data_IF_940688304518
#
_entry.id   IF_940688304518
#
_cell.length_a   1.000
_cell.length_b   1.000
_cell.length_c   1.000
_cell.angle_alpha   90.00
_cell.angle_beta   90.00
_cell.angle_gamma   90.00
#
_symmetry.space_group_name_H-M   'P 1'
#
loop_
_entity.id
_entity.type
_entity.pdbx_description
1 polymer ?
#
# COMPACT_ATOMS: atom_id res chain seq x y z
N UNK A 1 7.02 28.73 5.54
CA UNK A 1 7.82 28.16 3.98
C UNK A 1 6.82 26.74 3.88
N UNK A 2 5.96 26.64 2.87
CA UNK A 2 5.70 25.26 2.80
C UNK A 2 6.31 24.01 1.79
N UNK A 3 6.43 23.27 2.22
CA UNK A 3 7.13 22.23 1.61
C UNK A 3 6.81 22.40 -0.49
N UNK A 4 5.92 23.09 -0.46
CA UNK A 4 5.52 22.71 -2.14
C UNK A 4 5.77 24.02 -2.91
N UNK A 5 6.74 23.58 -4.07
CA UNK A 5 6.91 24.79 -4.75
C UNK A 5 5.29 25.22 -5.81
N UNK A 6 5.50 26.26 -6.87
CA UNK A 6 4.31 26.32 -7.36
C UNK A 6 3.76 25.34 -8.04
N UNK A 7 3.81 24.34 -8.78
CA UNK A 7 3.66 23.42 -9.68
C UNK A 7 3.40 22.59 -8.46
N UNK A 8 3.63 21.82 -7.92
CA UNK A 8 3.25 21.01 -6.62
C UNK A 8 1.76 21.40 -6.10
N UNK A 9 1.99 22.57 -5.29
CA UNK A 9 1.26 23.65 -5.25
C UNK A 9 -0.75 23.39 -6.59
N UNK A 10 -0.55 23.75 -7.55
CA UNK A 10 -1.25 24.02 -8.63
C UNK A 10 -1.82 22.66 -8.70
N UNK A 11 -1.31 21.59 -8.44
CA UNK A 11 -1.72 20.09 -8.64
C UNK A 11 -2.31 19.36 -7.46
N UNK A 12 -1.97 20.05 -6.45
CA UNK A 12 -2.89 19.67 -5.28
C UNK A 12 -4.01 20.20 -4.86
N UNK A 13 -3.81 21.69 -5.49
CA UNK A 13 -5.75 22.56 -5.57
C UNK A 13 -6.51 22.01 -6.70
N UNK A 14 -6.23 20.93 -7.52
CA UNK A 14 -6.80 20.64 -8.42
C UNK A 14 -6.85 19.21 -7.98
N UNK A 15 -6.44 18.42 -7.33
CA UNK A 15 -6.23 17.68 -6.37
C UNK A 15 -7.51 17.49 -5.14
N UNK A 16 -7.50 18.41 -4.50
CA UNK A 16 -8.79 18.95 -3.58
C UNK A 16 -10.07 19.37 -4.57
N UNK A 17 -9.91 19.55 -5.28
CA UNK A 17 -11.23 19.44 -6.18
C UNK A 17 -12.01 18.01 -6.62
N UNK A 18 -10.76 17.08 -6.51
CA UNK A 18 -11.49 15.74 -6.51
C UNK A 18 -11.39 14.99 -5.70
N UNK A 19 -10.73 14.88 -4.52
CA UNK A 19 -10.27 14.12 -3.52
C UNK A 19 -10.49 14.82 -1.98
N UNK A 20 -11.17 13.90 -1.46
CA UNK A 20 -11.33 14.60 -0.20
C UNK A 20 -10.07 14.91 0.55
N UNK A 21 -9.71 16.38 1.45
CA UNK A 21 -8.31 16.81 1.41
C UNK A 21 -7.69 16.76 0.36
N UNK A 22 -8.09 16.09 -0.78
CA UNK A 22 -6.63 16.36 -1.83
C UNK A 22 -5.94 14.99 -1.80
N UNK A 23 -6.54 13.82 -1.03
CA UNK A 23 -5.64 13.05 -1.13
C UNK A 23 -6.81 11.45 -1.06
N UNK A 24 -6.04 10.22 -1.15
CA UNK A 24 -6.86 9.23 -1.09
C UNK A 24 -6.47 8.34 0.65
N UNK A 25 -5.66 8.66 0.91
CA UNK A 25 -5.14 8.40 2.64
C UNK A 25 -4.65 9.29 3.30
N UNK A 26 -5.16 9.41 4.57
CA UNK A 26 -5.09 10.42 5.67
C UNK A 26 -3.57 10.67 5.58
N UNK A 27 -3.13 9.73 5.71
CA UNK A 27 -1.23 9.70 5.96
C UNK A 27 -0.67 10.43 5.14
N UNK A 28 -1.33 10.80 3.61
CA UNK A 28 -0.84 11.74 2.34
C UNK A 28 -1.16 12.91 2.75
N UNK A 29 -1.70 13.23 4.26
CA UNK A 29 -2.22 14.97 4.14
C UNK A 29 -1.13 15.53 5.24
N UNK A 30 -0.68 16.46 4.49
CA UNK A 30 0.29 17.16 5.62
C UNK A 30 0.34 18.49 6.31
N UNK A 31 -1.28 18.69 5.48
CA UNK A 31 -1.48 20.37 5.67
C UNK A 31 -1.71 20.91 4.32
N UNK A 32 -2.28 21.93 3.89
CA UNK A 32 -3.09 22.77 3.28
C UNK A 32 -1.62 23.36 1.94
N UNK A 33 -0.33 23.56 2.70
CA UNK A 33 0.62 24.23 1.91
C UNK A 33 1.69 22.97 2.02
N UNK A 34 1.94 22.13 2.61
CA UNK A 34 2.93 21.10 2.67
C UNK A 34 2.40 19.57 2.19
N UNK A 35 1.27 19.44 1.88
CA UNK A 35 0.98 17.96 0.81
C UNK A 35 1.85 17.99 -0.26
N UNK A 36 2.42 16.94 -0.22
CA UNK A 36 3.42 16.66 -1.87
C UNK A 36 2.43 16.12 -2.83
N UNK A 37 3.23 16.37 -4.14
CA UNK A 37 2.61 15.58 -4.83
C UNK A 37 3.84 15.22 -5.92
N UNK A 38 3.93 13.78 -6.33
CA UNK A 38 5.19 13.09 -6.34
C UNK A 38 4.91 13.10 -8.15
N UNK A 39 5.86 13.16 -9.02
CA UNK A 39 5.68 13.27 -10.25
C UNK A 39 6.25 11.77 -10.75
N UNK A 40 7.13 11.51 -10.11
CA UNK A 40 7.97 9.77 -10.20
C UNK A 40 8.76 9.71 -9.18
N UNK A 41 9.32 8.27 -8.98
CA UNK A 41 10.66 8.45 -7.90
C UNK A 41 11.53 7.22 -8.72
N UNK A 42 12.86 7.02 -8.37
CA UNK A 42 13.93 6.44 -8.82
C UNK A 42 14.73 5.98 -7.88
N UNK A 43 15.25 4.84 -7.91
CA UNK A 43 15.77 4.33 -7.12
C UNK A 43 15.67 4.58 -5.30
N UNK A 44 16.44 5.18 -4.39
CA UNK A 44 16.09 6.01 -3.47
C UNK A 44 15.49 6.81 -3.20
N UNK A 45 15.17 7.57 -4.39
CA UNK A 45 14.28 9.09 -4.19
C UNK A 45 12.64 8.90 -5.14
N UNK A 46 11.71 10.04 -4.04
CA UNK A 46 11.18 10.49 -4.94
C UNK A 46 11.50 12.14 -5.68
N UNK A 47 10.35 12.54 -6.83
CA UNK A 47 10.89 13.64 -7.15
C UNK A 47 9.12 14.26 -7.57
N UNK A 48 9.10 15.64 -6.90
CA UNK A 48 7.72 16.45 -6.37
C UNK A 48 7.43 16.95 -8.30
N UNK A 49 6.44 17.74 -8.42
CA UNK A 49 6.00 18.23 -9.72
C UNK A 49 6.83 19.28 -9.94
N UNK A 50 7.46 20.17 -8.90
CA UNK A 50 8.38 21.49 -9.26
C UNK A 50 10.34 20.66 -9.64
N UNK A 51 10.14 18.90 -9.96
CA UNK A 51 11.04 18.15 -10.00
C UNK A 51 12.66 18.52 -8.83
N UNK A 52 11.95 18.74 -7.74
CA UNK A 52 13.06 18.28 -6.56
C UNK A 52 13.00 17.11 -6.08
N UNK A 53 14.32 16.98 -6.17
CA UNK A 53 14.26 14.99 -5.56
C UNK A 53 14.81 15.09 -3.51
N UNK A 54 14.22 14.13 -3.39
CA UNK A 54 14.50 14.37 -2.12
C UNK A 54 14.68 12.35 -2.07
N UNK A 55 15.76 12.23 -1.02
CA UNK A 55 15.54 10.65 -0.52
C UNK A 55 14.67 10.39 0.43
N UNK A 56 14.13 9.39 0.25
CA UNK A 56 12.56 8.70 0.02
C UNK A 56 12.81 7.65 0.96
N UNK A 57 12.61 8.39 2.55
CA UNK A 57 12.12 7.46 4.26
C UNK A 57 11.14 6.75 4.18
N UNK A 58 10.09 6.97 3.09
CA UNK A 58 8.91 6.98 3.66
C UNK A 58 8.80 5.21 2.68
N UNK A 59 9.44 4.93 1.75
CA UNK A 59 9.39 4.03 1.20
C UNK A 59 7.78 3.19 0.83
N UNK A 60 6.51 4.10 0.25
CA UNK A 60 5.49 3.44 0.11
C UNK A 60 4.78 3.39 1.62
N UNK A 61 5.52 3.31 2.81
CA UNK A 61 5.11 3.00 4.11
C UNK A 61 6.01 1.47 4.31
N UNK A 62 6.46 1.02 3.10
CA UNK A 62 7.26 -0.52 3.37
C UNK A 62 7.47 -1.13 1.97
N UNK A 63 6.55 -1.13 0.94
CA UNK A 63 6.73 -2.03 -0.13
C UNK A 63 8.37 -1.65 -1.12
N UNK A 64 8.50 -0.13 -0.95
CA UNK A 64 9.30 0.11 -1.88
C UNK A 64 10.49 -0.25 -1.58
N UNK A 65 10.91 -1.36 -0.69
CA UNK A 65 12.25 -2.14 -0.05
C UNK A 65 13.31 -1.99 -1.18
N UNK A 66 12.89 -2.39 -2.71
CA UNK A 66 14.42 -2.67 -3.39
C UNK A 66 14.08 -0.67 -4.25
N UNK A 67 13.77 -0.10 -3.59
CA UNK A 67 13.55 1.49 -3.76
C UNK A 67 12.51 1.40 -5.04
N UNK A 68 12.42 2.67 -5.62
CA UNK A 68 11.68 2.99 -6.98
C UNK A 68 12.34 2.26 -8.21
N UNK A 69 11.33 1.87 -9.25
CA UNK A 69 11.90 1.58 -9.92
C UNK A 69 12.61 0.00 -10.69
N UNK A 70 12.92 -0.15 -9.67
CA UNK A 70 13.87 -1.61 -9.39
C UNK A 70 13.37 -2.35 -11.08
N UNK A 71 14.95 -2.48 -11.65
CA UNK A 71 14.83 -2.88 -13.13
C UNK A 71 14.47 -4.36 -12.92
N UNK A 72 14.86 -5.30 -12.56
CA UNK A 72 14.06 -6.44 -12.48
C UNK A 72 12.85 -6.20 -12.16
N UNK A 73 11.83 -6.16 -11.46
CA UNK A 73 10.34 -5.40 -10.91
C UNK A 73 9.95 -5.29 -12.11
N UNK A 74 10.26 -4.01 -12.46
CA UNK A 74 9.59 -3.43 -13.81
C UNK A 74 9.66 -3.98 -14.94
N UNK A 75 10.42 -4.76 -15.20
CA UNK A 75 10.65 -5.84 -16.60
C UNK A 75 9.70 -7.02 -16.17
N UNK A 76 9.33 -7.89 -14.82
CA UNK A 76 8.41 -8.68 -14.84
C UNK A 76 7.20 -8.37 -14.68
N UNK A 77 6.93 -7.10 -14.17
CA UNK A 77 5.18 -6.19 -14.18
C UNK A 77 5.27 -6.18 -15.61
N UNK A 78 6.12 -5.79 -15.93
CA UNK A 78 5.60 -5.18 -18.00
C UNK A 78 5.39 -6.18 -18.79
N UNK A 79 6.32 -8.19 -18.65
CA UNK A 79 5.86 -8.98 -18.98
C UNK A 79 4.78 -9.88 -18.62
N UNK A 80 4.06 -9.23 -17.45
CA UNK A 80 2.78 -10.29 -17.39
C UNK A 80 1.96 -9.13 -17.63
N UNK A 81 2.16 -7.75 -17.73
CA UNK A 81 0.52 -7.30 -18.01
C UNK A 81 0.66 -7.37 -19.73
N UNK A 82 1.71 -7.61 -20.12
CA UNK A 82 1.41 -7.62 -21.64
C UNK A 82 0.91 -8.90 -21.99
N UNK A 83 0.54 -10.55 -21.10
CA UNK A 83 -0.12 -11.40 -21.11
C UNK A 83 -1.55 -10.95 -20.49
N UNK A 84 -2.00 -10.16 -20.06
CA UNK A 84 -3.13 -9.63 -19.26
C UNK A 84 -2.66 -10.08 -18.14
N UNK A 85 -3.42 -9.00 -17.26
CA UNK A 85 -3.60 -8.95 -15.73
C UNK A 85 -4.54 -9.33 -14.82
N UNK A 86 -5.66 -9.74 -15.54
CA UNK A 86 -6.52 -10.17 -14.60
C UNK A 86 -7.45 -11.14 -15.46
N UNK A 87 -7.57 -12.21 -14.74
CA UNK A 87 -8.21 -13.48 -15.86
C UNK A 87 -9.41 -14.18 -15.24
N UNK A 88 -10.04 -13.93 -13.93
CA UNK A 88 -11.07 -14.30 -13.04
C UNK A 88 -11.24 -15.81 -12.96
N UNK A 89 -9.29 -16.49 -13.06
CA UNK A 89 -9.04 -17.87 -12.64
C UNK A 89 -8.13 -17.94 -12.52
N UNK A 90 -7.32 -18.51 -11.75
CA UNK A 90 -6.04 -19.42 -11.12
C UNK A 90 -5.27 -19.58 -12.29
N UNK A 91 -3.87 -18.53 -11.40
CA UNK A 91 -2.93 -18.45 -12.16
C UNK A 91 -1.95 -19.41 -12.27
N UNK A 92 -0.71 -19.61 -13.25
CA UNK A 92 0.73 -20.32 -12.27
C UNK A 92 1.70 -19.07 -11.65
N UNK A 93 1.56 -17.95 -12.34
CA UNK A 93 2.05 -17.07 -11.28
C UNK A 93 1.54 -16.69 -9.97
N UNK A 94 0.42 -17.06 -9.54
CA UNK A 94 -0.12 -16.87 -8.19
C UNK A 94 -0.18 -17.98 -7.50
N UNK A 95 0.10 -19.17 -8.13
CA UNK A 95 0.76 -20.43 -7.61
C UNK A 95 2.30 -20.35 -7.21
N UNK A 96 2.89 -19.87 -7.86
CA UNK A 96 4.58 -19.54 -7.68
C UNK A 96 4.51 -18.77 -6.44
N UNK A 97 3.56 -17.76 -6.84
CA UNK A 97 4.02 -16.35 -5.45
C UNK A 97 3.14 -17.08 -4.11
N UNK A 98 2.70 -18.10 -4.55
CA UNK A 98 2.01 -18.69 -2.89
C UNK A 98 2.63 -19.50 -2.55
N UNK A 99 3.68 -20.55 -3.50
CA UNK A 99 4.74 -21.22 -2.83
C UNK A 99 5.41 -20.75 -2.19
N UNK A 100 6.28 -19.41 -2.74
CA UNK A 100 7.21 -18.75 -2.18
C UNK A 100 7.27 -17.66 -1.26
N UNK A 101 5.73 -17.56 -1.26
CA UNK A 101 5.29 -16.73 0.47
C UNK A 101 5.87 -17.92 1.84
N UNK A 102 4.72 -19.14 1.44
CA UNK A 102 4.85 -19.95 2.08
C UNK A 102 6.05 -20.80 2.70
N UNK A 103 6.95 -20.77 1.27
CA UNK A 103 8.58 -21.15 2.05
C UNK A 103 9.34 -20.18 2.72
N UNK A 104 9.30 -18.35 2.23
CA UNK A 104 9.32 -17.46 3.46
C UNK A 104 8.71 -17.26 4.71
N UNK A 105 8.20 -17.76 4.93
CA UNK A 105 7.15 -17.32 6.49
C UNK A 105 7.63 -19.09 7.29
N UNK A 106 7.52 -19.76 6.49
CA UNK A 106 7.98 -21.37 6.78
C UNK A 106 7.05 -22.01 7.94
N UNK A 107 5.98 -21.52 8.51
CA UNK A 107 4.79 -21.77 9.17
C UNK A 107 3.28 -22.04 8.84
N UNK A 108 3.10 -21.47 7.49
CA UNK A 108 1.60 -21.61 7.11
C UNK A 108 1.89 -22.67 6.14
N UNK A 109 0.51 -23.90 6.20
CA UNK A 109 0.24 -24.69 5.51
C UNK A 109 -0.64 -24.42 3.98
N UNK A 110 -1.22 -23.14 4.23
CA UNK A 110 -2.26 -22.07 3.16
C UNK A 110 -2.20 -21.28 3.40
N UNK A 111 -2.27 -20.32 2.09
CA UNK A 111 -2.96 -19.11 1.57
C UNK A 111 -3.74 -18.82 1.13
N UNK A 112 -4.59 -17.09 1.16
CA UNK A 112 -4.97 -16.82 0.18
C UNK A 112 -4.42 -15.46 0.20
N UNK A 113 -4.55 -14.87 -1.10
CA UNK A 113 -4.16 -13.37 -1.38
C UNK A 113 -5.53 -12.83 -1.15
N UNK A 114 -5.31 -11.68 -0.95
CA UNK A 114 -6.01 -10.34 -0.78
C UNK A 114 -5.08 -9.08 -1.26
N UNK A 115 -6.01 -8.13 -1.67
CA UNK A 115 -5.42 -6.98 -2.48
C UNK A 115 -4.97 -5.63 -1.67
N UNK A 116 -5.46 -6.14 -0.09
CA UNK A 116 -4.43 -4.86 0.51
C UNK A 116 -4.84 -5.48 2.20
N UNK A 117 -4.05 -5.11 2.63
CA UNK A 117 -3.94 -5.69 4.68
C UNK A 117 -5.29 -5.17 5.36
N UNK A 118 -5.72 -4.42 5.18
CA UNK A 118 -7.39 -4.35 5.78
C UNK A 118 -7.89 -5.30 5.50
N UNK A 119 -7.96 -5.56 4.00
CA UNK A 119 -8.80 -7.30 4.13
C UNK A 119 -8.00 -8.27 4.61
N UNK A 120 -6.68 -8.56 4.45
CA UNK A 120 -5.83 -9.75 5.12
C UNK A 120 -6.70 -10.03 6.52
N UNK A 121 -6.17 -8.65 7.71
CA UNK A 121 -6.62 -8.80 9.06
C UNK A 121 -8.21 -8.58 9.09
N UNK A 122 -9.06 -8.38 8.19
CA UNK A 122 -10.35 -8.52 8.38
C UNK A 122 -10.55 -10.11 7.80
N UNK A 123 -9.88 -10.79 7.07
CA UNK A 123 -10.48 -12.12 6.97
C UNK A 123 -9.70 -12.90 8.26
N UNK A 124 -8.91 -12.65 8.53
CA UNK A 124 -8.14 -13.10 9.49
C UNK A 124 -9.08 -13.31 10.74
N UNK A 125 -9.65 -12.23 10.97
CA UNK A 125 -10.30 -11.80 12.55
C UNK A 125 -11.76 -12.93 12.11
N UNK A 126 -12.18 -12.41 10.95
CA UNK A 126 -13.64 -13.78 10.13
C UNK A 126 -13.20 -15.46 10.64
N UNK A 127 -11.69 -15.88 10.16
CA UNK A 127 -11.51 -17.11 10.18
C UNK A 127 -11.55 -17.07 11.90
N UNK A 128 -10.86 -16.53 12.64
CA UNK A 128 -10.24 -16.92 13.85
C UNK A 128 -12.02 -17.07 14.25
N UNK A 129 -12.90 -15.69 14.44
CA UNK A 129 -14.11 -16.47 14.88
C UNK A 129 -15.02 -17.76 14.52
N UNK A 130 -14.90 -18.11 13.53
CA UNK A 130 -15.76 -19.68 12.57
C UNK A 130 -14.83 -20.32 13.10
N UNK A 131 -13.46 -20.46 13.40
CA UNK A 131 -13.04 -21.69 14.20
C UNK A 131 -13.39 -21.70 15.48
N UNK A 132 -13.31 -20.30 16.37
CA UNK A 132 -13.01 -20.42 17.66
C UNK A 132 -14.94 -20.50 18.19
N UNK A 133 -15.31 -19.78 17.62
CA UNK A 133 -17.17 -19.51 17.95
C UNK A 133 -16.77 -18.80 19.03
N UNK A 134 -16.07 -17.65 19.11
CA UNK A 134 -15.39 -16.60 20.18
C UNK A 134 -15.74 -15.32 19.48
N UNK A 135 -16.56 -14.36 20.00
CA UNK A 135 -16.97 -12.89 18.98
C UNK A 135 -15.72 -11.85 19.67
N UNK A 136 -14.83 -12.22 21.19
CA UNK A 136 -13.91 -10.65 21.88
C UNK A 136 -12.83 -11.62 20.89
N UNK A 137 -12.29 -10.31 20.16
CA UNK A 137 -10.82 -9.90 20.25
C UNK A 137 -10.33 -9.34 20.53
N UNK A 138 -8.56 -9.25 21.46
CA UNK A 138 -7.88 -8.44 21.61
C UNK A 138 -6.97 -8.13 20.74
N UNK A 139 -6.96 -6.23 20.74
CA UNK A 139 -6.25 -5.68 20.70
C UNK A 139 -4.58 -5.10 21.23
N UNK A 140 -4.07 -4.38 20.84
CA UNK A 140 -3.27 -3.09 21.35
C UNK A 140 -3.42 -2.08 21.33
N UNK A 141 -3.44 -1.35 22.41
CA UNK A 141 -3.39 0.33 21.90
C UNK A 141 -2.06 0.74 20.96
N UNK A 142 -1.89 1.57 19.75
CA UNK A 142 -0.97 1.76 18.86
C UNK A 142 -1.11 1.03 17.80
N UNK A 143 -0.95 0.21 17.71
CA UNK A 143 -1.35 -1.24 17.14
C UNK A 143 -2.43 -0.63 15.21
N UNK A 144 -1.92 -0.65 14.18
CA UNK A 144 -2.73 -0.91 13.17
C UNK A 144 -3.08 -1.68 12.00
N UNK A 145 -4.11 -1.99 11.95
CA UNK A 145 -4.70 -3.37 11.22
C UNK A 145 -5.55 -2.86 10.16
N UNK A 146 -5.29 -2.00 9.35
CA UNK A 146 -6.06 -1.25 8.77
C UNK A 146 -7.71 -0.54 9.04
N UNK A 147 -8.17 -0.10 7.49
CA UNK A 147 -9.74 0.99 8.26
C UNK A 147 -10.58 0.09 8.03
N UNK A 148 -10.84 -0.90 8.81
CA UNK A 148 -11.78 -1.88 8.92
C UNK A 148 -13.26 -1.79 10.33
N UNK A 149 -14.40 -2.00 10.19
CA UNK A 149 -14.67 -1.64 11.54
C UNK A 149 -14.15 -2.66 13.18
N UNK A 150 -14.06 -3.54 12.77
CA UNK A 150 -13.60 -4.26 13.87
C UNK A 150 -12.14 -3.94 14.76
N UNK A 151 -11.32 -3.25 13.93
CA UNK A 151 -10.00 -2.85 14.47
C UNK A 151 -9.49 -1.30 14.68
N UNK A 152 -11.06 -0.32 14.08
CA UNK A 152 -10.50 0.96 14.07
C UNK A 152 -10.79 1.24 14.82
N UNK A 153 -10.39 1.13 15.73
CA UNK A 153 -10.20 1.87 17.54
C UNK A 153 -9.03 1.90 18.64
N UNK A 154 -8.96 2.89 19.03
CA UNK A 154 -8.16 3.21 19.95
C UNK A 154 -8.49 3.59 21.07
N UNK A 155 -8.00 3.44 22.05
CA UNK A 155 -8.58 3.78 23.56
C UNK A 155 -7.44 5.06 23.88
#
# INVERSE_FOLDING_TARGET
MGLQGPKTAEWYRRARGSLVAGVSSGFRYWGPDDTMVIDHGEGAHVIDMDGNRYVDYQLGFGPVVLGHGHPQVAAAVAEAAAAGTTFAMTSVREIQAAEAVREAIGWADALRFTNTGTEATMHALRLARAHTGRDLVLKFEGTYHGAHDYLLFST
#
